data_IF_792518235312
#
_entry.id   IF_792518235312
#
_cell.length_a   1.000
_cell.length_b   1.000
_cell.length_c   1.000
_cell.angle_alpha   90.00
_cell.angle_beta   90.00
_cell.angle_gamma   90.00
#
_symmetry.space_group_name_H-M   'P 1'
#
loop_
_entity.id
_entity.type
_entity.pdbx_description
1 polymer ?
#
# COMPACT_ATOMS: atom_id res chain seq x y z
N UNK A 1 3.95 5.63 13.54
CA UNK A 1 3.23 5.91 14.33
C UNK A 1 2.17 5.09 14.60
N UNK A 2 1.64 4.69 16.26
CA UNK A 2 1.55 3.16 16.22
C UNK A 2 0.18 3.05 15.33
N UNK A 3 -0.01 1.65 15.03
CA UNK A 3 -1.47 1.00 14.45
C UNK A 3 -2.58 1.54 15.44
N UNK A 4 -3.69 1.90 15.58
CA UNK A 4 -4.54 2.55 16.78
C UNK A 4 -5.04 1.18 17.30
N UNK A 5 -4.88 0.84 18.59
CA UNK A 5 -5.76 -0.91 18.53
C UNK A 5 -4.49 -1.64 18.96
N UNK A 6 -3.50 -1.48 19.27
CA UNK A 6 -2.05 -2.48 18.82
C UNK A 6 -0.71 -1.63 19.16
N UNK A 7 -0.28 -2.74 20.81
CA UNK A 7 0.78 -1.93 21.56
C UNK A 7 1.93 -1.71 20.93
N UNK A 8 2.25 -1.04 20.74
CA UNK A 8 3.72 -0.49 19.88
C UNK A 8 4.77 -1.22 20.47
N UNK A 9 4.81 -2.42 21.35
CA UNK A 9 5.94 -2.98 21.30
C UNK A 9 5.79 -4.55 20.54
N UNK A 10 4.55 -4.75 19.81
CA UNK A 10 4.37 -5.67 18.82
C UNK A 10 4.03 -5.45 17.48
N UNK A 11 4.33 -4.08 17.08
CA UNK A 11 4.43 -3.63 15.94
C UNK A 11 5.35 -3.89 15.35
N UNK A 12 5.93 -4.59 13.63
CA UNK A 12 7.10 -4.59 13.22
C UNK A 12 6.87 -3.34 12.23
N UNK A 13 8.06 -2.56 12.06
CA UNK A 13 7.88 -0.93 11.27
C UNK A 13 9.49 -1.42 10.32
N UNK A 14 8.72 -1.02 9.39
CA UNK A 14 9.78 -1.10 8.20
C UNK A 14 9.51 0.43 7.23
N UNK A 15 10.61 0.95 6.67
CA UNK A 15 10.50 1.78 6.07
C UNK A 15 11.64 1.88 4.83
N UNK A 16 11.20 2.38 3.84
CA UNK A 16 11.96 2.80 2.55
C UNK A 16 12.21 3.67 2.17
N UNK A 17 12.87 5.01 2.35
CA UNK A 17 13.13 6.01 2.65
C UNK A 17 12.90 6.72 0.72
N UNK A 18 13.88 5.77 0.12
CA UNK A 18 14.28 6.16 -1.27
C UNK A 18 13.15 6.01 -2.14
N UNK A 19 12.20 5.21 -1.71
CA UNK A 19 10.89 5.32 -2.63
C UNK A 19 9.72 5.79 -1.80
N UNK A 20 9.98 6.47 -0.90
CA UNK A 20 9.37 6.93 0.62
C UNK A 20 8.11 6.08 0.48
N UNK A 21 8.21 4.47 1.16
CA UNK A 21 7.52 4.12 1.36
C UNK A 21 7.38 2.92 2.83
N UNK A 22 6.55 3.10 3.78
CA UNK A 22 6.91 2.61 4.85
C UNK A 22 5.57 1.66 5.25
N UNK A 23 5.75 0.51 5.55
CA UNK A 23 5.12 -0.98 6.05
C UNK A 23 5.25 -0.98 7.91
N UNK A 24 4.32 -1.12 8.40
CA UNK A 24 3.91 -1.21 10.00
C UNK A 24 3.19 -2.97 9.76
N UNK A 25 3.17 -3.14 10.57
CA UNK A 25 2.74 -4.43 10.57
C UNK A 25 2.51 -5.62 12.31
N UNK A 26 1.72 -6.12 11.97
CA UNK A 26 1.38 -6.99 13.42
C UNK A 26 1.10 -8.28 13.15
N UNK A 27 2.51 -9.16 13.47
CA UNK A 27 2.14 -10.52 13.00
C UNK A 27 2.73 -11.65 14.44
N UNK A 28 2.34 -12.50 14.52
CA UNK A 28 2.80 -13.42 15.96
C UNK A 28 4.26 -13.82 15.32
N UNK A 29 4.59 -14.04 13.92
CA UNK A 29 6.37 -14.08 13.69
C UNK A 29 6.01 -13.47 12.62
N UNK A 30 7.30 -12.85 12.85
CA UNK A 30 8.54 -11.62 11.87
C UNK A 30 9.30 -12.34 11.33
N UNK A 31 9.43 -12.96 10.26
CA UNK A 31 10.86 -13.31 9.59
C UNK A 31 11.97 -12.13 9.65
N UNK A 32 13.46 -12.67 10.16
CA UNK A 32 14.21 -10.92 10.12
C UNK A 32 14.67 -10.86 8.77
N UNK A 33 14.04 -11.46 8.11
CA UNK A 33 14.62 -10.85 6.07
C UNK A 33 13.14 -10.18 5.92
N UNK A 34 12.18 -10.52 6.95
CA UNK A 34 11.02 -9.24 6.38
C UNK A 34 11.32 -7.66 5.79
N UNK A 35 11.38 -7.30 5.29
CA UNK A 35 11.52 -5.97 4.88
C UNK A 35 11.20 -4.78 3.70
N UNK A 36 11.43 -3.69 3.38
CA UNK A 36 11.11 -3.16 1.67
C UNK A 36 12.38 -3.01 1.00
N UNK A 37 12.43 -3.53 -0.32
CA UNK A 37 13.12 -3.15 -1.12
C UNK A 37 12.85 -2.74 -2.08
N UNK A 38 13.58 -1.85 -3.29
CA UNK A 38 12.68 -1.07 -4.43
C UNK A 38 12.40 -2.34 -5.39
N UNK A 39 11.28 -2.14 -6.18
CA UNK A 39 10.91 -2.58 -7.29
C UNK A 39 11.84 -2.54 -8.85
N UNK A 40 12.16 -3.93 -9.38
CA UNK A 40 12.81 -3.49 -10.51
C UNK A 40 11.52 -3.58 -11.49
N UNK A 41 10.57 -3.35 -11.31
CA UNK A 41 9.21 -3.89 -12.16
C UNK A 41 9.02 -2.38 -12.38
N UNK A 42 8.36 -2.45 -13.80
CA UNK A 42 7.79 -1.32 -14.08
C UNK A 42 6.57 -0.81 -13.74
N UNK A 43 6.43 0.41 -13.49
CA UNK A 43 5.45 1.19 -12.73
C UNK A 43 4.50 1.13 -13.64
N UNK A 44 3.00 0.68 -13.23
CA UNK A 44 2.01 0.66 -14.14
C UNK A 44 1.77 2.27 -14.84
N UNK A 45 0.97 1.96 -15.31
CA UNK A 45 0.74 3.63 -16.34
C UNK A 45 0.25 4.44 -15.04
N UNK A 46 -0.89 4.30 -14.16
CA UNK A 46 -1.44 4.92 -13.28
C UNK A 46 -0.84 4.74 -12.53
N UNK A 47 1.03 4.68 -12.07
CA UNK A 47 1.51 4.99 -11.09
C UNK A 47 2.30 6.21 -10.47
N UNK A 48 1.85 6.64 -9.47
CA UNK A 48 2.08 8.33 -8.87
C UNK A 48 3.28 8.01 -8.00
N UNK A 49 4.00 7.14 -7.98
CA UNK A 49 5.35 6.58 -7.47
C UNK A 49 5.78 5.51 -7.73
N UNK A 50 7.17 4.61 -6.85
CA UNK A 50 8.13 4.07 -7.22
C UNK A 50 7.26 2.37 -6.95
N UNK A 51 7.34 1.48 -7.47
CA UNK A 51 6.91 0.55 -7.09
C UNK A 51 8.00 -0.12 -5.99
N UNK A 52 7.38 -0.89 -5.19
CA UNK A 52 7.84 -1.50 -3.83
C UNK A 52 7.78 -2.80 -3.57
N UNK A 53 8.74 -3.57 -3.34
CA UNK A 53 8.71 -4.87 -2.90
C UNK A 53 8.70 -5.54 -1.71
N UNK A 54 7.62 -6.19 -1.73
CA UNK A 54 7.76 -6.57 0.70
C UNK A 54 8.65 -7.91 0.46
N UNK A 55 9.73 -7.85 0.66
CA UNK A 55 10.31 -9.22 1.44
C UNK A 55 10.03 -9.82 1.98
N UNK A 56 10.23 -11.30 1.90
CA UNK A 56 9.64 -12.52 2.84
C UNK A 56 7.85 -12.25 3.45
N UNK A 57 7.61 -11.76 2.56
CA UNK A 57 6.15 -11.79 3.34
C UNK A 57 5.46 -13.12 3.05
N UNK A 58 5.69 -13.65 2.64
CA UNK A 58 5.04 -15.19 2.68
C UNK A 58 5.32 -16.15 3.51
N UNK A 59 6.46 -15.69 4.54
CA UNK A 59 6.94 -16.15 5.71
C UNK A 59 6.13 -15.64 6.89
N UNK A 60 5.76 -14.63 6.71
CA UNK A 60 4.85 -13.80 7.73
C UNK A 60 3.76 -15.19 8.06
N UNK A 61 3.63 -15.03 9.21
CA UNK A 61 2.42 -15.98 9.70
C UNK A 61 1.83 -15.29 11.56
N UNK A 62 0.49 -15.46 11.45
CA UNK A 62 -0.53 -15.29 12.25
C UNK A 62 -0.74 -13.38 12.10
N UNK A 63 -0.72 -13.14 10.84
CA UNK A 63 -0.92 -11.75 10.85
C UNK A 63 -2.32 -11.19 11.30
N UNK A 64 -2.07 -9.87 11.90
CA UNK A 64 -3.64 -9.64 12.72
C UNK A 64 -3.46 -8.42 11.81
N UNK A 65 -2.56 -7.77 11.58
CA UNK A 65 -2.61 -6.51 10.60
C UNK A 65 -1.34 -5.98 10.02
N UNK A 66 -1.68 -5.31 8.64
CA UNK A 66 -0.12 -4.70 7.63
C UNK A 66 -0.89 -3.49 7.26
N UNK A 67 -0.30 -2.37 7.18
CA UNK A 67 -0.32 -1.13 7.41
C UNK A 67 0.93 -0.70 6.18
N UNK A 68 0.13 -0.24 4.57
CA UNK A 68 1.28 -0.06 3.93
C UNK A 68 0.75 1.74 3.84
N UNK A 69 2.00 2.64 3.70
CA UNK A 69 1.94 3.79 3.38
C UNK A 69 2.86 4.14 2.69
N UNK A 70 2.65 4.87 1.26
CA UNK A 70 3.01 5.01 0.08
C UNK A 70 3.35 6.75 0.07
N UNK A 71 4.15 7.24 -0.18
CA UNK A 71 4.33 8.47 -0.52
C UNK A 71 3.83 8.78 -2.38
N UNK A 72 2.81 9.41 -2.68
CA UNK A 72 2.59 9.36 -3.80
C UNK A 72 2.97 11.42 -4.79
N UNK A 73 2.97 11.51 -5.78
CA UNK A 73 3.56 12.55 -6.56
C UNK A 73 2.67 12.98 -7.33
N UNK A 74 1.74 14.27 -6.49
CA UNK A 74 0.29 14.68 -6.96
C UNK A 74 0.76 15.29 -8.31
N UNK A 75 2.02 16.42 -8.70
CA UNK A 75 2.25 16.28 -9.73
C UNK A 75 2.03 15.66 -10.95
N UNK A 76 2.18 14.39 -11.01
CA UNK A 76 2.20 12.99 -11.90
C UNK A 76 0.15 12.47 -12.20
N UNK A 77 -0.26 13.11 -11.25
CA UNK A 77 -1.59 12.70 -11.53
C UNK A 77 -2.38 13.84 -13.17
N UNK A 78 -3.24 12.85 -13.30
CA UNK A 78 -3.87 13.56 -14.77
C UNK A 78 -4.78 14.73 -14.29
N UNK A 79 -4.61 15.06 -15.55
CA UNK A 79 -5.50 16.56 -15.42
C UNK A 79 -6.81 16.20 -15.54
N UNK A 80 -7.84 16.56 -13.99
CA UNK A 80 -8.85 16.65 -13.81
C UNK A 80 -9.20 15.59 -12.37
N UNK A 81 -8.18 14.71 -12.55
CA UNK A 81 -8.02 13.86 -11.03
C UNK A 81 -8.16 14.56 -9.67
N UNK A 82 -8.84 14.03 -8.80
CA UNK A 82 -8.59 14.45 -7.67
C UNK A 82 -7.55 13.87 -7.06
N UNK A 83 -6.92 15.50 -6.13
CA UNK A 83 -5.42 14.21 -5.22
C UNK A 83 -6.14 13.53 -4.27
N UNK A 84 -7.35 12.81 -3.97
CA UNK A 84 -8.22 12.07 -3.31
C UNK A 84 -8.15 10.42 -4.16
N UNK A 85 -8.05 10.44 -5.15
CA UNK A 85 -8.68 9.08 -6.50
C UNK A 85 -7.20 8.54 -6.34
N UNK A 86 -6.83 8.49 -5.00
CA UNK A 86 -5.34 7.59 -5.02
C UNK A 86 -5.37 6.44 -4.04
N UNK A 87 -4.74 5.25 -4.40
CA UNK A 87 -4.71 4.31 -3.81
C UNK A 87 -3.55 3.59 -4.04
N UNK A 88 -3.18 2.44 -2.84
CA UNK A 88 -2.19 1.62 -2.99
C UNK A 88 -3.07 0.37 -3.83
N UNK A 89 -2.10 0.37 -5.28
CA UNK A 89 -2.08 -0.90 -5.53
C UNK A 89 -1.27 -1.85 -5.91
N UNK A 90 -1.60 -3.30 -5.21
CA UNK A 90 -0.81 -4.35 -5.61
C UNK A 90 -0.43 -5.21 -6.44
N UNK A 91 0.64 -5.64 -7.08
CA UNK A 91 0.38 -6.93 -8.07
C UNK A 91 0.51 -7.88 -7.67
N UNK A 92 -0.91 -8.28 -8.07
CA UNK A 92 -1.55 -9.61 -7.65
C UNK A 92 -1.39 -10.65 -9.14
N UNK A 93 -1.85 -11.86 -9.07
CA UNK A 93 -2.06 -12.57 -10.38
C UNK A 93 -2.14 -12.12 -11.52
N UNK A 94 -3.84 -11.31 -11.33
CA UNK A 94 -4.60 -11.05 -12.43
C UNK A 94 -4.27 -9.45 -12.75
N UNK A 95 -3.21 -8.97 -12.50
CA UNK A 95 -2.38 -7.58 -12.26
C UNK A 95 -2.72 -6.57 -11.14
N UNK A 96 -2.71 -5.19 -11.27
CA UNK A 96 -2.62 -4.40 -10.34
C UNK A 96 -3.72 -4.01 -9.78
N UNK A 97 -4.32 -4.42 -8.64
CA UNK A 97 -5.62 -4.30 -7.77
C UNK A 97 -5.60 -3.28 -7.05
N UNK A 98 -6.45 -2.26 -6.70
CA UNK A 98 -6.47 -1.30 -6.23
C UNK A 98 -6.80 -1.91 -4.80
N UNK A 99 -6.28 -1.89 -3.53
CA UNK A 99 -6.31 -1.81 -1.75
C UNK A 99 -7.22 -0.82 -1.34
N UNK A 100 -7.96 -1.08 -0.41
CA UNK A 100 -9.15 0.07 0.43
C UNK A 100 -7.86 0.84 1.20
N UNK A 101 -7.88 1.96 0.47
CA UNK A 101 -6.61 2.81 1.16
C UNK A 101 -7.77 3.99 1.61
N UNK A 102 -6.84 4.98 2.33
CA UNK A 102 -7.02 6.38 2.43
C UNK A 102 -5.62 7.31 2.16
N UNK A 103 -6.23 8.24 1.87
CA UNK A 103 -5.32 9.12 0.77
C UNK A 103 -4.95 10.37 2.38
N UNK A 104 -3.90 10.69 3.26
CA UNK A 104 -3.56 12.22 3.61
C UNK A 104 -3.00 13.09 2.52
N UNK A 105 -3.62 14.22 2.22
CA UNK A 105 -3.25 15.16 1.05
C UNK A 105 -2.59 16.20 1.67
N UNK A 106 -2.48 16.17 3.28
CA UNK A 106 -1.57 17.12 4.31
C UNK A 106 -0.05 16.61 4.12
N UNK A 107 0.49 15.24 4.06
CA UNK A 107 1.32 14.19 4.28
C UNK A 107 2.00 13.53 2.46
N UNK A 108 1.03 14.24 1.34
CA UNK A 108 1.05 13.50 -0.05
C UNK A 108 1.05 12.01 0.16
N UNK A 109 0.40 11.47 1.28
CA UNK A 109 0.44 9.77 1.66
C UNK A 109 -0.16 9.58 1.25
N UNK A 110 -0.72 7.86 0.49
CA UNK A 110 -2.09 7.06 0.19
C UNK A 110 -1.47 5.46 1.52
N UNK A 111 -2.54 5.11 2.25
CA UNK A 111 -2.09 4.11 3.55
C UNK A 111 -3.19 3.41 3.06
N UNK A 112 -2.93 1.70 2.78
CA UNK A 112 -3.51 0.97 3.15
C UNK A 112 -3.83 0.11 3.74
N UNK A 113 -4.74 -0.67 5.22
CA UNK A 113 -4.95 -1.34 6.07
C UNK A 113 -5.58 -2.60 5.90
N UNK A 114 -4.60 -3.65 5.60
CA UNK A 114 -5.34 -4.87 5.52
C UNK A 114 -5.31 -5.67 6.61
N UNK A 115 -6.19 -6.41 7.25
CA UNK A 115 -6.53 -7.95 8.03
C UNK A 115 -5.81 -9.32 7.88
N UNK A 116 -5.21 -9.33 6.77
CA UNK A 116 -4.52 -10.31 6.51
C UNK A 116 -3.32 -10.05 5.46
N UNK A 117 -2.86 -11.29 4.72
CA UNK A 117 -1.87 -10.97 4.12
C UNK A 117 -1.92 -9.95 2.91
N UNK A 118 -1.16 -9.24 2.27
CA UNK A 118 -1.10 -8.22 0.66
C UNK A 118 -1.39 -9.91 -0.39
N UNK A 119 -2.11 -9.66 -1.21
CA UNK A 119 -2.56 -10.85 -2.20
C UNK A 119 -0.94 -10.98 -3.53
N UNK A 120 -0.44 -9.98 -3.13
CA UNK A 120 0.64 -9.86 -3.95
C UNK A 120 2.07 -9.58 -3.17
N UNK A 121 3.16 -9.14 -3.55
CA UNK A 121 4.49 -8.88 -2.77
C UNK A 121 4.98 -7.42 -3.28
N UNK A 122 4.30 -6.38 -4.45
CA UNK A 122 4.78 -5.80 -5.30
C UNK A 122 3.48 -4.96 -4.95
N UNK A 123 4.19 -3.83 -3.77
CA UNK A 123 2.76 -2.85 -3.53
C UNK A 123 3.40 -1.03 -5.01
N UNK A 124 2.31 -0.21 -5.46
CA UNK A 124 2.67 0.84 -5.54
C UNK A 124 1.41 2.12 -5.45
N UNK A 125 1.67 3.56 -5.01
CA UNK A 125 0.70 4.05 -5.15
C UNK A 125 0.27 5.13 -6.50
N UNK A 126 -1.01 4.08 -7.03
CA UNK A 126 -1.62 4.20 -8.17
C UNK A 126 -2.95 5.11 -8.22
N UNK A 127 -2.92 6.09 -9.17
CA UNK A 127 -4.48 6.87 -9.65
C UNK A 127 -5.07 5.64 -9.85
N UNK A 128 -6.59 5.59 -8.91
CA UNK A 128 -7.43 4.93 -8.31
C UNK A 128 -8.91 5.62 -9.72
N UNK A 129 -9.37 5.09 -10.85
CA UNK A 129 -10.38 6.04 -11.17
C UNK A 129 -11.83 5.49 -10.61
N UNK A 130 -11.48 4.92 -9.70
CA UNK A 130 -13.10 3.85 -9.24
C UNK A 130 -14.11 4.71 -8.59
N UNK A 131 -13.79 6.10 -8.41
CA UNK A 131 -14.64 6.97 -8.23
C UNK A 131 -15.88 6.93 -8.83
N UNK A 132 -15.69 6.51 -10.91
CA UNK A 132 -17.01 6.12 -11.76
C UNK A 132 -17.73 5.10 -11.30
N UNK A 133 -17.44 4.06 -10.35
CA UNK A 133 -18.35 3.21 -10.59
C UNK A 133 -19.16 2.86 -8.72
N UNK A 134 -19.71 3.59 -7.93
CA UNK A 134 -19.93 3.20 -7.13
C UNK A 134 -21.98 3.64 -7.63
N UNK A 135 -22.15 3.12 -8.79
CA UNK A 135 -23.11 3.24 -9.34
C UNK A 135 -23.84 2.38 -9.89
N UNK A 136 -24.81 1.49 -8.61
CA UNK A 136 -26.14 0.46 -9.11
C UNK A 136 -25.54 -0.64 -8.76
N UNK A 137 -26.58 -1.52 -8.17
CA UNK A 137 -26.80 -2.72 -8.62
C UNK A 137 -27.63 -3.29 -6.66
N UNK A 138 -28.79 -2.94 -6.27
CA UNK A 138 -29.37 -3.74 -5.81
C UNK A 138 -31.16 -3.36 -5.37
N UNK A 139 -32.23 -3.29 -6.22
CA UNK A 139 -33.55 -3.49 -6.13
C UNK A 139 -34.46 -2.66 -5.31
#
# INVERSE_FOLDING_TARGET
MAIPGYDSSSVAEYTLEQAGARVELVAGVVPDAFGLAKSGREPPVDALGDPVDLVACEELKAIEAVRIALVYDPSRLPPGASPTDVAVAVDADDGWEPLESTVDLGETTVTAVLNDRPPGTTVVAGYDDTDGESGNSAT
#
